data_IF_504840001510
#
_entry.id   IF_504840001510
#
_cell.length_a   1.000
_cell.length_b   1.000
_cell.length_c   1.000
_cell.angle_alpha   90.00
_cell.angle_beta   90.00
_cell.angle_gamma   90.00
#
_symmetry.space_group_name_H-M   'P 1'
#
loop_
_entity.id
_entity.type
_entity.pdbx_description
1 polymer ?
#
# COMPACT_ATOMS: atom_id res chain seq x y z
N UNK A 1 -26.26 27.81 21.02
CA UNK A 1 -25.41 27.24 21.80
C UNK A 1 -24.94 25.91 22.37
N UNK A 2 -24.54 26.01 23.38
CA UNK A 2 -23.82 24.37 23.63
C UNK A 2 -25.29 23.66 24.29
N UNK A 3 -25.74 24.17 25.30
CA UNK A 3 -27.01 23.73 25.98
C UNK A 3 -28.43 23.81 25.46
N UNK A 4 -28.67 24.71 24.20
CA UNK A 4 -29.70 24.02 23.21
C UNK A 4 -29.27 23.23 22.49
N UNK A 5 -28.26 23.12 22.09
CA UNK A 5 -27.91 21.85 21.46
C UNK A 5 -27.71 20.10 22.21
N UNK A 6 -27.40 20.29 23.22
CA UNK A 6 -27.68 19.66 24.44
C UNK A 6 -29.27 19.21 24.67
N UNK A 7 -29.96 20.45 24.87
CA UNK A 7 -31.51 20.09 25.42
C UNK A 7 -32.31 19.42 23.88
N UNK A 8 -31.79 19.86 22.84
CA UNK A 8 -32.94 19.58 21.36
C UNK A 8 -32.24 17.83 21.56
N UNK A 9 -30.69 17.75 21.80
CA UNK A 9 -30.42 16.06 21.40
C UNK A 9 -31.13 15.57 22.91
N UNK A 10 -31.55 16.00 23.79
CA UNK A 10 -32.46 14.91 24.71
C UNK A 10 -33.67 14.65 24.65
N UNK A 11 -34.34 15.86 23.70
CA UNK A 11 -35.64 15.99 23.11
C UNK A 11 -36.16 14.95 21.74
N UNK A 12 -34.60 13.92 21.06
CA UNK A 12 -34.68 13.17 21.03
C UNK A 12 -34.55 13.68 18.72
N UNK A 13 -34.08 14.95 19.32
CA UNK A 13 -33.96 15.65 17.91
C UNK A 13 -32.41 14.49 16.93
N UNK A 14 -32.97 14.36 15.77
CA UNK A 14 -31.38 13.54 14.80
C UNK A 14 -30.28 14.44 15.23
N UNK A 15 -29.33 14.52 15.01
CA UNK A 15 -27.80 15.38 15.41
C UNK A 15 -26.68 14.13 14.49
N UNK A 16 -25.85 15.18 14.53
CA UNK A 16 -24.51 14.89 14.28
C UNK A 16 -23.25 15.52 14.81
N UNK A 17 -22.33 14.44 15.04
CA UNK A 17 -20.99 15.43 15.54
C UNK A 17 -20.01 15.89 14.77
N UNK A 18 -19.46 16.96 14.98
CA UNK A 18 -18.59 17.49 13.93
C UNK A 18 -16.85 18.14 14.70
N UNK A 19 -15.87 17.64 14.14
CA UNK A 19 -15.01 18.42 14.35
C UNK A 19 -14.96 19.97 14.86
N UNK A 20 -14.64 20.61 15.57
CA UNK A 20 -14.67 22.09 15.63
C UNK A 20 -13.47 22.55 15.64
N UNK A 21 -12.85 22.58 13.84
CA UNK A 21 -11.28 23.37 13.72
C UNK A 21 -11.16 24.73 13.83
N UNK A 22 -10.15 25.04 14.75
CA UNK A 22 -9.42 26.25 15.28
C UNK A 22 -9.60 26.89 14.19
N UNK A 23 -10.42 27.98 13.68
CA UNK A 23 -9.58 28.91 12.39
C UNK A 23 -8.28 29.68 12.13
N UNK A 24 -8.31 30.54 13.20
CA UNK A 24 -6.78 31.02 13.10
C UNK A 24 -5.54 30.43 13.63
N UNK A 25 -4.82 30.57 12.78
CA UNK A 25 -3.02 29.93 12.70
C UNK A 25 -3.14 28.66 12.35
N UNK A 26 -1.83 27.56 12.37
CA UNK A 26 -1.95 26.50 11.48
C UNK A 26 -1.50 25.28 12.01
N UNK A 27 -1.78 24.17 11.73
CA UNK A 27 -1.58 22.91 11.58
C UNK A 27 -0.59 22.28 11.34
N UNK A 28 0.76 21.73 11.80
CA UNK A 28 1.98 21.09 11.31
C UNK A 28 2.42 19.90 11.63
N UNK A 29 2.38 18.81 10.90
CA UNK A 29 2.73 17.35 10.61
C UNK A 29 3.53 17.21 10.51
N UNK A 30 4.22 16.42 11.03
CA UNK A 30 5.77 15.53 10.21
C UNK A 30 5.56 13.95 10.16
N UNK A 31 5.63 14.00 8.46
CA UNK A 31 5.49 12.69 7.83
C UNK A 31 7.16 12.24 7.53
N UNK A 32 7.43 10.96 7.68
CA UNK A 32 8.28 10.35 7.28
C UNK A 32 9.01 9.99 6.02
N UNK A 33 7.95 9.93 4.85
CA UNK A 33 8.47 9.97 3.46
C UNK A 33 8.46 11.86 3.10
N UNK A 34 7.42 12.43 3.28
CA UNK A 34 7.59 14.16 2.58
C UNK A 34 7.92 15.16 3.76
N UNK A 35 8.30 14.98 5.16
CA UNK A 35 8.95 15.87 5.64
C UNK A 35 7.80 16.52 6.93
N UNK A 36 8.23 17.90 6.84
CA UNK A 36 6.70 18.54 7.73
C UNK A 36 6.09 19.54 6.89
N UNK A 37 5.01 19.03 7.20
CA UNK A 37 3.73 19.74 6.12
C UNK A 37 2.66 20.52 7.23
N UNK A 38 2.58 21.94 7.08
CA UNK A 38 2.10 22.92 7.78
C UNK A 38 0.84 23.58 6.57
N UNK A 39 -0.45 23.50 7.59
CA UNK A 39 -1.76 23.93 6.35
C UNK A 39 -2.45 25.07 7.51
N UNK A 40 -2.87 25.92 6.74
CA UNK A 40 -3.71 26.93 7.58
C UNK A 40 -5.05 26.48 7.91
N UNK A 41 -5.55 26.95 9.10
CA UNK A 41 -6.64 25.89 9.93
C UNK A 41 -7.61 26.30 9.28
N UNK A 42 -8.10 27.42 8.62
CA UNK A 42 -9.12 28.37 8.18
C UNK A 42 -9.26 26.97 6.68
N UNK A 43 -8.46 26.49 5.78
CA UNK A 43 -9.09 25.79 4.70
C UNK A 43 -9.69 24.36 5.60
N UNK A 44 -9.52 24.19 6.73
CA UNK A 44 -9.74 22.64 6.74
C UNK A 44 -11.20 23.14 7.06
N UNK A 45 -11.92 21.93 6.62
CA UNK A 45 -13.63 21.66 7.28
C UNK A 45 -14.10 21.04 8.42
N UNK A 46 -14.72 21.86 9.20
CA UNK A 46 -15.15 21.21 10.35
C UNK A 46 -15.97 19.87 9.78
N UNK A 47 -15.09 18.38 9.52
CA UNK A 47 -15.90 16.99 9.29
C UNK A 47 -16.65 16.58 9.89
N UNK A 48 -17.30 15.93 9.96
CA UNK A 48 -18.51 14.98 10.50
C UNK A 48 -17.78 13.68 11.17
N UNK A 49 -17.65 13.42 12.80
CA UNK A 49 -17.27 12.67 13.41
C UNK A 49 -18.02 11.43 13.70
N UNK A 50 -19.22 11.75 14.13
CA UNK A 50 -20.46 10.89 14.34
C UNK A 50 -21.62 11.43 13.15
N UNK A 51 -22.22 10.05 12.98
CA UNK A 51 -23.26 10.00 11.80
C UNK A 51 -24.70 10.02 12.68
N UNK A 52 -25.42 10.96 12.17
CA UNK A 52 -27.15 10.64 12.26
C UNK A 52 -27.68 8.93 12.91
N UNK A 53 -26.90 7.95 12.64
CA UNK A 53 -27.33 6.83 13.12
C UNK A 53 -26.52 6.19 14.02
N UNK A 54 -25.47 6.84 14.70
CA UNK A 54 -24.99 6.57 15.58
C UNK A 54 -23.54 6.16 15.45
N UNK A 55 -23.33 5.63 13.99
CA UNK A 55 -21.71 5.39 13.46
C UNK A 55 -20.67 7.00 13.12
N UNK A 56 -19.31 5.89 14.06
CA UNK A 56 -18.52 7.21 13.56
C UNK A 56 -18.51 6.77 12.22
N UNK A 57 -17.72 8.20 11.52
CA UNK A 57 -17.40 8.12 10.17
C UNK A 57 -15.68 7.77 10.19
N UNK A 58 -15.17 7.37 9.24
CA UNK A 58 -13.99 6.60 9.10
C UNK A 58 -12.71 7.66 9.29
N UNK A 59 -12.91 9.19 9.08
CA UNK A 59 -11.50 10.09 9.80
C UNK A 59 -11.95 10.11 11.32
N UNK A 60 -12.91 9.74 11.74
CA UNK A 60 -12.76 9.44 13.44
C UNK A 60 -12.46 7.72 13.80
N UNK A 61 -13.12 7.31 13.82
CA UNK A 61 -12.75 5.84 13.69
C UNK A 61 -11.23 5.59 13.39
N UNK A 62 -10.65 5.97 12.64
CA UNK A 62 -9.55 5.64 12.65
C UNK A 62 -8.42 5.89 13.67
N UNK A 63 -8.93 7.46 14.16
CA UNK A 63 -7.80 7.76 15.09
C UNK A 63 -8.38 7.08 16.32
N UNK A 64 -9.29 6.57 16.83
CA UNK A 64 -10.19 5.94 18.16
C UNK A 64 -9.48 4.61 18.05
N UNK A 65 -9.53 3.94 16.89
CA UNK A 65 -8.52 2.79 16.51
C UNK A 65 -7.43 2.54 16.83
N UNK A 66 -6.82 3.31 16.05
CA UNK A 66 -5.14 3.33 15.77
C UNK A 66 -4.66 3.55 17.52
N UNK A 67 -5.03 4.65 18.02
CA UNK A 67 -4.76 4.86 19.70
C UNK A 67 -5.20 3.65 20.44
N UNK A 68 -6.19 3.09 20.38
CA UNK A 68 -6.40 2.26 21.08
C UNK A 68 -5.59 0.75 20.95
N UNK A 69 -5.37 0.43 19.36
CA UNK A 69 -5.00 -0.48 19.04
C UNK A 69 -3.42 -0.64 19.35
N UNK A 70 -2.86 0.61 19.81
CA UNK A 70 -1.29 1.29 20.04
C UNK A 70 -0.63 0.57 18.62
N UNK A 71 -1.39 1.57 18.01
CA UNK A 71 -0.27 1.58 16.51
C UNK A 71 0.46 2.95 16.48
N UNK A 72 1.71 3.01 16.54
CA UNK A 72 3.42 3.28 16.30
C UNK A 72 3.18 3.87 14.54
N UNK A 73 3.01 3.31 13.52
CA UNK A 73 2.77 3.55 12.01
C UNK A 73 1.89 3.45 11.28
N UNK A 74 1.35 4.61 10.86
CA UNK A 74 0.17 4.68 10.05
C UNK A 74 0.98 4.85 8.56
N UNK A 75 0.98 4.10 7.75
CA UNK A 75 1.21 3.60 6.48
C UNK A 75 0.65 3.71 5.20
N UNK A 76 0.44 4.61 4.18
CA UNK A 76 -1.02 4.60 3.67
C UNK A 76 -0.47 5.78 2.66
N UNK A 77 -1.69 5.84 1.18
CA UNK A 77 -1.24 6.24 0.23
C UNK A 77 -1.37 7.73 0.39
N UNK A 78 -0.82 8.73 -0.31
CA UNK A 78 -0.50 10.13 -0.32
C UNK A 78 -2.06 10.95 -0.44
N UNK A 79 -3.04 10.67 -0.94
CA UNK A 79 -4.38 11.04 -0.36
C UNK A 79 -4.98 11.45 0.28
N UNK A 80 -4.25 10.92 1.75
CA UNK A 80 -4.72 10.84 3.16
C UNK A 80 -3.65 12.26 3.56
N UNK A 81 -2.70 12.73 3.18
CA UNK A 81 -1.96 14.15 3.54
C UNK A 81 -3.03 15.23 4.26
N UNK A 82 -4.10 15.64 2.53
CA UNK A 82 -5.41 16.58 3.03
C UNK A 82 -5.44 16.23 3.96
N UNK A 83 -5.73 14.89 4.61
CA UNK A 83 -6.65 14.66 6.03
C UNK A 83 -5.81 14.66 7.11
N UNK A 84 -4.75 14.49 6.81
CA UNK A 84 -4.01 14.39 8.27
C UNK A 84 -3.66 15.30 9.09
N UNK A 85 -3.86 16.71 8.90
CA UNK A 85 -3.85 17.79 9.93
C UNK A 85 -5.31 17.85 10.86
N UNK A 86 -5.82 17.19 9.95
CA UNK A 86 -7.17 16.61 11.05
C UNK A 86 -7.43 16.02 12.45
N UNK A 87 -6.79 14.94 11.86
CA UNK A 87 -6.50 13.74 12.61
C UNK A 87 -5.54 14.31 13.42
N UNK A 88 -4.39 14.84 14.12
CA UNK A 88 -3.53 15.55 14.48
C UNK A 88 -4.81 16.36 15.81
N UNK A 89 -5.21 16.97 14.69
CA UNK A 89 -5.56 18.11 15.88
C UNK A 89 -7.17 17.02 17.07
N UNK A 90 -7.31 15.84 16.24
CA UNK A 90 -7.94 15.08 16.59
C UNK A 90 -7.13 14.25 18.29
N UNK A 91 -5.65 13.69 17.79
CA UNK A 91 -4.99 13.81 18.59
C UNK A 91 -4.39 14.63 19.90
N UNK A 92 -4.50 15.44 19.32
CA UNK A 92 -4.02 16.44 20.64
C UNK A 92 -5.51 16.67 21.31
N UNK A 93 -6.34 17.18 21.02
CA UNK A 93 -7.96 17.30 21.21
C UNK A 93 -8.21 16.09 22.74
N UNK A 94 -7.79 15.34 22.17
CA UNK A 94 -7.68 13.81 23.24
C UNK A 94 -6.66 13.86 24.58
N UNK A 95 -5.47 14.53 23.99
CA UNK A 95 -4.19 14.46 24.64
C UNK A 95 -3.41 13.28 24.68
N UNK A 96 -4.04 12.53 23.23
CA UNK A 96 -2.86 11.06 22.43
C UNK A 96 -1.77 11.63 22.12
N UNK A 97 -0.85 11.16 22.04
CA UNK A 97 0.25 10.98 20.90
C UNK A 97 0.19 10.38 19.40
N UNK A 98 0.56 11.03 18.78
CA UNK A 98 0.09 11.00 17.25
C UNK A 98 1.31 9.94 16.86
N UNK A 99 0.85 9.04 15.95
CA UNK A 99 1.48 7.81 15.27
C UNK A 99 2.28 8.68 14.34
N UNK A 100 3.31 8.27 13.84
CA UNK A 100 4.55 8.31 12.79
C UNK A 100 3.57 8.05 11.49
N UNK A 101 3.56 9.15 10.93
CA UNK A 101 2.79 8.65 9.43
C UNK A 101 3.80 8.79 8.45
N UNK A 102 3.52 7.81 7.47
CA UNK A 102 4.42 7.17 6.31
C UNK A 102 3.61 7.60 5.05
N UNK A 103 3.41 8.35 4.06
CA UNK A 103 2.42 8.44 3.14
C UNK A 103 3.53 7.77 2.35
N UNK A 104 2.68 7.05 1.21
CA UNK A 104 3.37 6.29 0.18
C UNK A 104 2.68 7.02 -1.38
N UNK A 105 3.62 7.54 -2.51
CA UNK A 105 3.22 7.59 -3.61
C UNK A 105 2.22 6.42 -4.52
N UNK A 106 0.96 6.77 -4.93
CA UNK A 106 0.04 5.72 -5.59
C UNK A 106 1.43 4.98 -6.67
N UNK A 107 0.86 3.87 -7.15
CA UNK A 107 1.42 3.25 -8.14
C UNK A 107 0.78 3.70 -9.38
N UNK A 108 0.82 3.73 -10.52
CA UNK A 108 0.37 4.73 -11.88
C UNK A 108 0.14 3.43 -12.62
N UNK A 109 -0.61 3.24 -13.73
CA UNK A 109 -0.35 2.33 -14.93
C UNK A 109 0.66 3.31 -15.93
N UNK A 110 -0.13 4.33 -15.56
CA UNK A 110 0.61 5.92 -16.73
C UNK A 110 1.09 6.84 -16.43
N UNK A 111 1.92 7.75 -16.87
CA UNK A 111 1.51 9.20 -16.44
C UNK A 111 0.67 10.01 -15.64
N UNK A 112 -0.27 9.59 -16.22
CA UNK A 112 -1.74 10.52 -16.00
C UNK A 112 -2.88 9.35 -14.95
N UNK A 113 -2.71 8.16 -15.17
CA UNK A 113 -4.06 7.06 -14.25
C UNK A 113 -3.14 6.26 -13.30
N UNK A 114 -3.93 6.50 -12.47
CA UNK A 114 -3.53 5.64 -10.91
C UNK A 114 -3.99 4.50 -11.57
N UNK A 115 -3.20 3.13 -11.09
CA UNK A 115 -3.73 1.53 -11.14
C UNK A 115 -5.14 1.56 -10.69
N UNK A 116 -5.81 0.79 -11.20
CA UNK A 116 -7.75 0.43 -10.32
C UNK A 116 -8.13 -0.83 -10.72
N UNK A 117 -8.17 -1.92 -9.81
CA UNK A 117 -9.17 -2.79 -10.38
C UNK A 117 -10.13 -2.83 -11.27
N UNK A 118 -10.89 -1.20 -10.95
CA UNK A 118 -11.92 -1.20 -12.01
C UNK A 118 -11.99 -0.45 -13.41
N UNK A 119 -10.36 -0.17 -13.18
CA UNK A 119 -10.03 -0.53 -14.65
C UNK A 119 -9.56 -1.23 -15.62
N UNK A 120 -9.45 -2.55 -14.48
CA UNK A 120 -8.53 -3.64 -15.74
C UNK A 120 -7.57 -4.36 -15.47
N UNK A 121 -7.01 -3.47 -14.14
CA UNK A 121 -5.46 -3.26 -14.23
C UNK A 121 -5.13 -4.69 -13.23
N UNK A 122 -4.68 -5.64 -13.25
CA UNK A 122 -4.10 -6.70 -12.58
C UNK A 122 -4.06 -6.75 -11.02
N UNK A 123 -4.61 -7.51 -10.21
CA UNK A 123 -4.74 -7.87 -9.42
C UNK A 123 -3.21 -8.78 -9.07
N UNK A 124 -3.27 -9.02 -7.48
CA UNK A 124 -1.98 -10.19 -7.00
C UNK A 124 -2.50 -11.53 -7.57
N UNK A 125 -3.99 -11.61 -7.10
CA UNK A 125 -4.57 -12.92 -7.71
C UNK A 125 -4.10 -13.40 -9.16
N UNK A 126 -4.57 -12.27 -10.13
CA UNK A 126 -4.56 -12.10 -11.42
C UNK A 126 -3.27 -12.41 -11.94
N UNK A 127 -1.98 -11.86 -11.44
CA UNK A 127 -0.58 -11.52 -11.46
C UNK A 127 -0.69 -13.81 -11.30
N UNK A 128 -1.06 -13.66 -10.25
CA UNK A 128 -0.81 -15.58 -10.00
C UNK A 128 -0.94 -16.35 -11.08
N UNK A 129 -2.22 -16.35 -10.98
CA UNK A 129 -3.34 -16.84 -12.62
C UNK A 129 -2.55 -16.69 -13.86
N UNK A 130 -1.60 -15.99 -14.09
CA UNK A 130 -0.95 -15.76 -15.27
C UNK A 130 0.50 -16.56 -15.05
N UNK A 131 0.83 -16.66 -14.10
CA UNK A 131 2.00 -17.36 -14.01
C UNK A 131 3.41 -17.01 -13.12
N UNK A 132 2.94 -15.68 -12.78
CA UNK A 132 4.02 -14.96 -12.20
C UNK A 132 4.01 -15.62 -10.49
N UNK A 133 5.56 -15.49 -10.05
CA UNK A 133 5.57 -16.00 -8.80
C UNK A 133 5.84 -15.09 -7.86
N UNK A 134 4.89 -15.84 -6.53
CA UNK A 134 5.00 -14.59 -5.54
C UNK A 134 6.23 -14.35 -5.04
N UNK A 135 7.65 -15.20 -5.06
CA UNK A 135 8.64 -13.89 -4.37
C UNK A 135 8.61 -12.91 -5.31
N UNK A 136 8.64 -13.18 -7.21
CA UNK A 136 8.92 -11.83 -8.23
C UNK A 136 8.22 -10.73 -7.90
N UNK A 137 6.83 -11.18 -7.30
CA UNK A 137 5.74 -10.22 -7.36
C UNK A 137 6.45 -9.36 -6.33
N UNK A 138 6.18 -10.07 -5.16
CA UNK A 138 6.79 -9.31 -4.17
C UNK A 138 7.94 -8.33 -4.18
N UNK A 139 8.98 -9.16 -4.87
CA UNK A 139 10.12 -8.37 -5.09
C UNK A 139 9.93 -6.95 -6.39
N UNK A 140 9.81 -7.39 -7.04
CA UNK A 140 9.39 -6.03 -8.12
C UNK A 140 8.00 -5.17 -7.35
N UNK A 141 6.99 -5.30 -6.65
CA UNK A 141 6.50 -4.33 -5.92
C UNK A 141 7.43 -3.14 -4.82
N UNK A 142 7.96 -4.14 -4.41
CA UNK A 142 8.69 -3.68 -2.93
C UNK A 142 9.52 -2.43 -3.51
N UNK A 143 10.62 -2.56 -5.18
CA UNK A 143 11.27 -1.58 -5.57
C UNK A 143 10.41 -0.64 -6.19
N UNK A 144 9.07 -0.74 -6.91
CA UNK A 144 8.51 0.27 -7.35
C UNK A 144 7.99 1.49 -6.34
N UNK A 145 7.86 1.65 -5.11
CA UNK A 145 7.57 2.25 -4.39
C UNK A 145 9.37 2.69 -3.25
N UNK A 146 9.85 1.92 -3.01
CA UNK A 146 10.78 2.24 -2.18
C UNK A 146 12.82 1.48 -3.40
N UNK A 147 13.59 2.04 -2.51
CA UNK A 147 14.86 1.59 -2.85
C UNK A 147 15.60 1.42 -1.74
N UNK A 148 16.37 0.14 -1.90
CA UNK A 148 17.25 0.16 -0.80
C UNK A 148 18.47 0.98 -0.91
N UNK A 149 19.23 1.16 0.34
CA UNK A 149 20.38 1.81 0.74
C UNK A 149 21.71 1.47 0.94
N UNK A 150 22.98 1.62 1.33
CA UNK A 150 23.58 1.85 1.71
C UNK A 150 24.65 1.08 0.38
N UNK A 151 25.20 -0.39 1.10
CA UNK A 151 25.76 -1.44 0.27
C UNK A 151 24.90 -2.23 -0.85
N UNK A 152 23.80 -2.56 -0.62
CA UNK A 152 22.68 -3.02 -1.02
C UNK A 152 22.01 -1.90 -2.68
N UNK A 153 22.27 -0.45 -2.83
CA UNK A 153 21.87 0.04 -3.58
C UNK A 153 21.32 -0.45 -4.80
N UNK A 154 22.66 -0.93 -5.07
CA UNK A 154 22.53 -1.38 -6.75
C UNK A 154 21.90 -3.27 -6.90
N UNK A 155 21.10 -3.58 -5.57
CA UNK A 155 21.07 -4.72 -5.44
C UNK A 155 19.02 -5.24 -5.75
N UNK A 156 19.08 -5.34 -7.35
CA UNK A 156 17.66 -6.21 -7.45
C UNK A 156 17.11 -7.37 -7.50
N UNK A 157 17.93 -8.37 -6.76
CA UNK A 157 17.01 -9.54 -6.45
C UNK A 157 17.12 -10.00 -5.11
N UNK A 158 16.34 -9.91 -4.39
CA UNK A 158 15.87 -9.92 -3.25
C UNK A 158 14.71 -11.16 -2.67
N UNK A 159 15.42 -12.03 -2.00
CA UNK A 159 14.56 -12.84 -0.47
C UNK A 159 13.43 -12.36 0.03
N UNK A 160 12.44 -12.46 0.48
CA UNK A 160 11.64 -11.80 0.96
C UNK A 160 12.59 -11.47 2.59
N UNK A 161 13.57 -12.61 3.12
CA UNK A 161 13.94 -12.17 4.22
C UNK A 161 15.00 -11.14 4.52
N UNK A 162 16.13 -10.90 2.94
CA UNK A 162 16.51 -10.12 2.41
C UNK A 162 15.72 -8.55 2.38
N UNK A 163 14.50 -8.40 1.98
CA UNK A 163 13.99 -7.17 1.95
C UNK A 163 13.60 -7.05 3.17
N UNK A 164 13.29 -7.63 4.14
CA UNK A 164 12.76 -7.66 5.51
C UNK A 164 14.40 -6.65 6.17
N UNK A 165 15.65 -7.40 5.87
CA UNK A 165 16.93 -6.77 6.63
C UNK A 165 16.95 -5.67 6.11
N UNK A 166 16.71 -5.33 4.59
CA UNK A 166 17.01 -3.85 3.96
C UNK A 166 16.19 -2.98 4.08
N UNK A 167 14.85 -2.99 4.68
CA UNK A 167 14.15 -2.29 4.56
C UNK A 167 14.27 -0.89 5.57
N UNK A 168 14.16 -0.10 4.67
CA UNK A 168 14.24 1.57 5.49
C UNK A 168 12.99 2.26 5.09
N UNK A 169 12.51 3.00 6.11
CA UNK A 169 11.01 4.49 5.87
C UNK A 169 11.92 5.18 5.12
N UNK A 170 13.12 5.46 5.22
CA UNK A 170 14.00 6.33 4.75
C UNK A 170 14.30 6.10 2.80
N UNK A 171 14.08 4.75 2.80
CA UNK A 171 14.02 4.43 1.07
C UNK A 171 12.97 4.79 0.17
N UNK A 172 11.89 5.07 0.98
CA UNK A 172 10.60 4.87 0.16
C UNK A 172 10.48 6.59 -0.69
N UNK A 173 10.15 6.27 -1.79
CA UNK A 173 9.76 6.94 -2.88
C UNK A 173 8.44 8.40 -2.43
N UNK A 174 9.51 9.67 -2.74
CA UNK A 174 8.18 10.37 -2.88
C UNK A 174 7.73 10.77 -4.36
N UNK A 175 7.96 10.11 -5.37
CA UNK A 175 7.56 10.40 -6.57
C UNK A 175 7.00 8.67 -7.01
N UNK A 176 5.44 9.20 -7.35
CA UNK A 176 5.02 7.89 -8.09
C UNK A 176 5.66 7.05 -9.09
N UNK A 177 5.49 5.62 -9.33
CA UNK A 177 6.28 5.02 -9.71
C UNK A 177 4.96 4.21 -10.94
N UNK A 178 5.37 4.21 -11.89
CA UNK A 178 4.85 3.68 -13.04
C UNK A 178 5.29 1.87 -12.99
N UNK A 179 3.51 1.08 -12.78
CA UNK A 179 3.83 -0.28 -12.75
C UNK A 179 4.20 -0.99 -14.22
N UNK A 180 5.27 -1.57 -14.67
CA UNK A 180 6.12 -2.20 -15.99
C UNK A 180 5.71 -3.34 -15.81
N UNK A 181 4.98 -3.91 -16.69
CA UNK A 181 4.60 -5.42 -16.93
C UNK A 181 6.02 -5.84 -17.73
N UNK A 182 6.77 -5.44 -18.40
CA UNK A 182 7.63 -5.72 -18.73
C UNK A 182 9.25 -6.65 -17.94
N UNK A 183 9.02 -5.14 -16.81
CA UNK A 183 9.92 -5.40 -15.84
C UNK A 183 9.83 -6.46 -14.97
N UNK A 184 8.38 -6.41 -14.60
CA UNK A 184 7.64 -7.94 -13.72
C UNK A 184 7.69 -9.16 -14.46
N UNK A 185 7.81 -9.13 -15.55
CA UNK A 185 8.34 -10.50 -15.85
C UNK A 185 9.50 -10.85 -16.35
N UNK A 186 10.64 -10.56 -16.83
CA UNK A 186 12.16 -9.88 -16.01
C UNK A 186 12.41 -10.75 -14.84
N UNK A 187 11.93 -9.78 -13.72
CA UNK A 187 11.43 -10.22 -12.65
C UNK A 187 11.45 -11.95 -12.42
N UNK A 188 10.38 -12.06 -12.72
CA UNK A 188 9.70 -13.33 -12.61
C UNK A 188 10.54 -14.52 -13.55
N UNK A 189 11.13 -14.42 -14.52
CA UNK A 189 12.18 -15.36 -15.40
C UNK A 189 13.46 -15.56 -14.64
N UNK A 190 14.23 -14.41 -14.00
CA UNK A 190 14.68 -14.53 -13.35
C UNK A 190 14.54 -15.68 -11.88
N UNK A 191 13.43 -15.35 -11.58
CA UNK A 191 13.15 -16.32 -10.49
C UNK A 191 12.80 -17.74 -10.90
N UNK A 192 12.50 -17.84 -11.82
CA UNK A 192 11.66 -19.32 -12.66
C UNK A 192 13.24 -19.88 -13.09
N UNK A 193 14.01 -18.95 -13.02
CA UNK A 193 15.21 -19.64 -13.74
C UNK A 193 16.14 -20.53 -12.49
N UNK A 194 15.99 -19.58 -11.46
CA UNK A 194 16.65 -20.13 -10.79
C UNK A 194 16.26 -20.81 -9.11
N UNK A 195 14.67 -21.43 -9.47
CA UNK A 195 14.50 -22.38 -8.75
C UNK A 195 15.00 -23.95 -8.98
N UNK A 196 14.98 -25.14 -8.09
CA UNK A 196 15.46 -26.05 -8.22
C UNK A 196 14.77 -26.83 -9.21
N UNK A 197 14.96 -27.76 -10.35
CA UNK A 197 14.59 -28.29 -10.83
C UNK A 197 13.37 -28.51 -10.68
N UNK A 198 12.70 -30.00 -9.42
CA UNK A 198 12.26 -30.33 -8.94
C UNK A 198 10.95 -29.34 -8.72
N UNK A 199 11.01 -27.97 -8.15
CA UNK A 199 10.27 -26.61 -7.84
C UNK A 199 10.03 -26.18 -9.39
N UNK A 200 10.94 -25.90 -10.45
CA UNK A 200 10.27 -25.27 -11.63
C UNK A 200 9.54 -26.05 -12.41
N UNK A 201 9.55 -27.65 -12.51
CA UNK A 201 8.83 -28.96 -13.09
C UNK A 201 7.30 -28.76 -12.43
N UNK A 202 7.16 -28.21 -10.90
CA UNK A 202 5.95 -28.28 -10.45
C UNK A 202 5.41 -27.38 -11.04
N UNK A 203 6.00 -25.70 -11.12
CA UNK A 203 5.45 -25.02 -11.70
C UNK A 203 5.05 -25.27 -12.58
N UNK A 204 5.72 -25.50 -13.53
CA UNK A 204 5.58 -25.65 -15.31
C UNK A 204 4.17 -26.82 -15.55
N UNK A 205 4.18 -27.93 -15.01
CA UNK A 205 3.63 -29.03 -14.95
C UNK A 205 2.24 -28.67 -15.72
N UNK A 206 1.33 -27.71 -14.95
CA UNK A 206 -0.42 -27.15 -15.37
C UNK A 206 0.04 -27.10 -16.91
N UNK A 207 0.84 -25.66 -17.22
CA UNK A 207 0.99 -24.96 -18.32
C UNK A 207 1.63 -26.15 -20.00
N UNK A 208 2.25 -27.14 -19.20
CA UNK A 208 3.47 -27.91 -20.39
C UNK A 208 2.11 -28.98 -20.64
N UNK A 209 1.21 -29.43 -19.57
CA UNK A 209 0.03 -30.22 -19.82
C UNK A 209 -0.50 -29.46 -20.77
N UNK A 210 -1.26 -28.30 -20.81
CA UNK A 210 -2.35 -27.87 -20.87
C UNK A 210 -1.64 -27.69 -23.01
N UNK A 211 -0.56 -27.19 -23.00
CA UNK A 211 -0.27 -27.14 -24.46
C UNK A 211 0.50 -28.39 -24.76
N UNK A 212 1.28 -29.11 -24.75
CA UNK A 212 2.02 -30.33 -25.23
C UNK A 212 0.67 -31.75 -24.80
N UNK A 213 0.18 -32.28 -26.13
CA UNK A 213 -0.88 -33.51 -25.87
C UNK A 213 0.37 -34.57 -25.94
N UNK A 214 1.30 -34.70 -26.72
CA UNK A 214 1.85 -35.49 -26.80
C UNK A 214 2.14 -36.37 -25.76
N UNK A 215 1.89 -37.23 -25.95
CA UNK A 215 2.76 -37.99 -24.59
C UNK A 215 3.54 -39.14 -24.35
N UNK A 216 4.56 -38.45 -25.43
CA UNK A 216 5.81 -39.36 -25.69
C UNK A 216 6.76 -38.71 -24.94
N UNK A 217 6.67 -37.75 -24.52
CA UNK A 217 8.16 -36.85 -23.89
C UNK A 217 7.31 -36.42 -22.01
N UNK A 218 7.84 -36.55 -20.96
CA UNK A 218 7.68 -36.76 -19.96
C UNK A 218 7.48 -35.53 -19.66
N UNK A 219 6.66 -34.82 -18.42
CA UNK A 219 6.46 -33.62 -17.87
C UNK A 219 7.55 -32.82 -17.53
N UNK A 220 8.98 -33.70 -17.20
CA UNK A 220 10.20 -33.20 -16.28
C UNK A 220 11.11 -33.32 -17.48
N UNK A 221 11.22 -33.74 -18.80
CA UNK A 221 11.92 -33.50 -19.81
C UNK A 221 11.91 -32.46 -20.38
N UNK A 222 9.99 -32.07 -20.64
CA UNK A 222 10.28 -31.06 -21.13
C UNK A 222 10.10 -29.56 -20.45
N UNK A 223 10.42 -29.49 -19.22
CA UNK A 223 10.67 -28.87 -17.69
C UNK A 223 11.84 -28.75 -17.97
N UNK A 224 12.76 -29.54 -17.86
CA UNK A 224 14.11 -29.30 -17.98
C UNK A 224 14.86 -28.83 -18.73
N UNK A 225 14.06 -29.03 -20.36
CA UNK A 225 14.51 -28.25 -21.89
C UNK A 225 14.18 -26.41 -21.72
N UNK A 226 12.19 -26.88 -21.04
CA UNK A 226 12.48 -24.95 -20.76
C UNK A 226 13.18 -24.26 -19.90
N UNK A 227 13.73 -25.07 -18.88
CA UNK A 227 14.57 -24.54 -17.74
C UNK A 227 16.23 -24.26 -18.34
N UNK A 228 16.40 -24.48 -18.95
CA UNK A 228 17.77 -24.68 -20.14
C UNK A 228 17.94 -23.26 -21.22
N UNK A 229 16.92 -23.54 -21.96
CA UNK A 229 16.48 -22.65 -23.02
C UNK A 229 15.93 -21.66 -22.32
N UNK A 230 15.53 -20.69 -21.07
CA UNK A 230 15.26 -20.02 -20.90
C UNK A 230 16.63 -18.70 -20.51
N UNK A 231 17.95 -19.12 -20.64
CA UNK A 231 19.13 -18.19 -20.49
C UNK A 231 19.01 -17.81 -21.60
N UNK A 232 18.68 -18.02 -22.79
CA UNK A 232 18.41 -17.41 -24.36
C UNK A 232 17.46 -16.59 -24.76
#
# INVERSE_FOLDING_TARGET
PLEEAKARVAAGEPYVIRQRIPKDGTTTFHDASFGDITVENKTLDDQVLLKRDGLPTYNFANVIDDHLMGITHVVRGSEYLSSAPKYNLLYEGFGWEVPTYVHCSPVMRDAQHKMSKRNGDPSYEDLKAQGYLTPAILNYVALLGWSPRGEQSEQEFFTLDELVGAFDIGGISKSPAIFDIEKLTYFNANYLRNLPPEEFCKVAEPYIRQAVKNEAYSVGEIAALLQAVSYT
#
